data_IF_302793090459
#
_entry.id   IF_302793090459
#
_cell.length_a   1.000
_cell.length_b   1.000
_cell.length_c   1.000
_cell.angle_alpha   90.00
_cell.angle_beta   90.00
_cell.angle_gamma   90.00
#
_symmetry.space_group_name_H-M   'P 1'
#
loop_
_entity.id
_entity.type
_entity.pdbx_description
1 polymer ?
#
# COMPACT_ATOMS: atom_id res chain seq x y z
N UNK A 1 -6.56 42.93 -87.09
CA UNK A 1 -5.97 41.47 -86.95
C UNK A 1 -4.44 41.54 -87.18
N UNK A 2 -4.20 43.00 -86.05
CA UNK A 2 -3.80 42.03 -85.19
C UNK A 2 -2.56 41.46 -85.05
N UNK A 3 -1.02 42.55 -84.52
CA UNK A 3 0.13 43.11 -84.21
C UNK A 3 1.08 41.67 -82.99
N UNK A 4 -0.70 41.03 -82.59
CA UNK A 4 0.16 39.42 -81.80
C UNK A 4 0.70 38.73 -82.69
N UNK A 5 0.32 38.23 -84.24
CA UNK A 5 1.17 37.74 -85.26
C UNK A 5 2.30 38.11 -85.41
N UNK A 6 2.75 39.31 -85.21
CA UNK A 6 4.46 40.42 -85.73
C UNK A 6 4.60 39.82 -84.90
N UNK A 7 4.49 40.03 -83.58
CA UNK A 7 5.31 39.68 -82.40
C UNK A 7 5.34 38.16 -82.09
N UNK A 8 4.74 37.58 -82.50
CA UNK A 8 4.93 36.03 -82.31
C UNK A 8 6.13 35.24 -82.81
N UNK A 9 6.11 36.13 -84.12
CA UNK A 9 7.59 35.81 -85.35
C UNK A 9 8.48 36.47 -85.22
N UNK A 10 8.77 37.78 -84.60
CA UNK A 10 9.78 38.51 -83.50
C UNK A 10 10.57 37.28 -82.60
N UNK A 11 9.35 36.96 -81.83
CA UNK A 11 9.79 36.42 -80.65
C UNK A 11 10.49 34.67 -80.75
N UNK A 12 10.18 34.34 -82.44
CA UNK A 12 10.64 33.15 -82.63
C UNK A 12 12.12 33.24 -83.56
N UNK A 13 12.78 34.21 -82.87
CA UNK A 13 14.23 34.56 -83.18
C UNK A 13 14.85 33.53 -82.82
N UNK A 14 15.80 32.27 -83.83
CA UNK A 14 17.02 32.10 -83.41
C UNK A 14 17.25 30.46 -82.13
N UNK A 15 16.37 29.61 -82.04
CA UNK A 15 16.40 29.21 -80.84
C UNK A 15 17.48 27.78 -81.12
N UNK A 16 18.22 28.02 -82.15
CA UNK A 16 19.50 27.05 -82.07
C UNK A 16 20.92 27.37 -81.44
N UNK A 17 20.97 29.02 -80.61
CA UNK A 17 21.41 28.95 -79.72
C UNK A 17 21.22 28.62 -78.38
N UNK A 18 19.71 28.55 -78.36
CA UNK A 18 19.02 27.82 -76.98
C UNK A 18 19.18 26.52 -76.86
N UNK A 19 19.13 25.57 -78.31
CA UNK A 19 19.14 24.36 -77.97
C UNK A 19 20.60 23.41 -77.80
N UNK A 20 21.69 24.61 -78.87
CA UNK A 20 23.07 24.17 -78.18
C UNK A 20 23.58 24.67 -76.86
N UNK A 21 22.62 25.96 -76.08
CA UNK A 21 23.06 26.02 -74.75
C UNK A 21 22.50 25.20 -73.72
N UNK A 22 21.05 24.05 -74.13
CA UNK A 22 20.44 23.38 -73.68
C UNK A 22 21.35 21.76 -73.65
N UNK A 23 21.70 21.40 -74.67
CA UNK A 23 22.74 20.53 -74.99
C UNK A 23 24.08 20.58 -74.36
N UNK A 24 24.85 21.85 -74.40
CA UNK A 24 25.27 21.97 -73.63
C UNK A 24 25.18 22.08 -71.67
N UNK A 25 24.19 21.95 -71.28
CA UNK A 25 23.70 22.46 -70.49
C UNK A 25 23.16 20.61 -70.05
N UNK A 26 22.44 19.82 -71.20
CA UNK A 26 22.40 18.49 -70.60
C UNK A 26 23.99 17.89 -70.88
N UNK A 27 24.59 17.80 -71.41
CA UNK A 27 25.74 17.29 -71.93
C UNK A 27 26.70 17.57 -70.89
N UNK A 28 26.64 18.63 -70.02
CA UNK A 28 28.16 18.96 -68.72
C UNK A 28 27.34 18.55 -67.66
N UNK A 29 26.18 18.25 -67.58
CA UNK A 29 25.61 17.14 -65.86
C UNK A 29 25.51 15.85 -66.10
N UNK A 30 26.52 15.35 -67.24
CA UNK A 30 27.19 14.14 -66.66
C UNK A 30 27.82 14.08 -65.17
N UNK A 31 27.07 13.92 -63.95
CA UNK A 31 28.06 14.08 -62.94
C UNK A 31 28.50 12.06 -63.07
N UNK A 32 29.98 12.42 -62.42
CA UNK A 32 30.47 10.99 -62.65
C UNK A 32 29.41 9.65 -62.77
N UNK A 33 30.20 8.86 -63.41
CA UNK A 33 29.64 7.95 -63.31
C UNK A 33 30.06 7.01 -62.18
N UNK A 34 29.44 7.36 -60.65
CA UNK A 34 29.50 6.36 -59.68
C UNK A 34 29.01 5.42 -59.96
N UNK A 35 30.36 4.50 -59.98
CA UNK A 35 30.27 3.15 -60.11
C UNK A 35 29.27 2.78 -58.91
N UNK A 36 27.83 1.99 -59.79
CA UNK A 36 27.06 1.70 -58.50
C UNK A 36 27.50 0.60 -57.81
N UNK A 37 27.54 0.93 -56.08
CA UNK A 37 28.45 0.10 -55.35
C UNK A 37 27.33 -0.97 -55.26
N UNK A 38 27.47 -2.27 -56.06
CA UNK A 38 26.36 -3.08 -56.01
C UNK A 38 26.87 -4.38 -54.95
N UNK A 39 28.02 -3.70 -54.16
CA UNK A 39 28.29 -4.20 -52.61
C UNK A 39 27.59 -3.42 -51.84
N UNK A 40 26.38 -2.51 -51.62
CA UNK A 40 26.29 -1.08 -50.93
C UNK A 40 24.70 -2.04 -51.05
N UNK A 41 23.98 -2.84 -52.45
CA UNK A 41 23.25 -3.17 -52.63
C UNK A 41 22.75 -4.05 -51.54
N UNK A 42 23.23 -5.38 -51.52
CA UNK A 42 23.30 -6.10 -50.34
C UNK A 42 23.43 -6.19 -49.32
N UNK A 43 24.93 -5.46 -48.87
CA UNK A 43 24.17 -4.28 -47.55
C UNK A 43 23.50 -3.44 -47.43
N UNK A 44 22.80 -2.86 -48.03
CA UNK A 44 22.01 -2.05 -47.84
C UNK A 44 20.61 -3.02 -47.53
N UNK A 45 20.56 -3.85 -48.16
CA UNK A 45 19.13 -5.31 -47.71
C UNK A 45 19.72 -5.52 -46.74
N UNK A 46 20.62 -6.15 -46.30
CA UNK A 46 21.04 -6.76 -45.11
C UNK A 46 20.77 -6.32 -44.03
N UNK A 47 21.39 -4.85 -44.34
CA UNK A 47 20.94 -4.01 -42.53
C UNK A 47 19.21 -3.41 -42.79
N UNK A 48 18.67 -3.21 -43.94
CA UNK A 48 17.45 -3.54 -43.77
C UNK A 48 16.77 -4.52 -43.13
N UNK A 49 17.34 -5.54 -43.77
CA UNK A 49 16.98 -6.82 -43.47
C UNK A 49 17.46 -7.26 -41.81
N UNK A 50 18.34 -6.94 -41.30
CA UNK A 50 19.05 -6.97 -40.30
C UNK A 50 17.83 -5.90 -39.54
N UNK A 51 17.79 -4.93 -39.90
CA UNK A 51 16.62 -3.96 -38.83
C UNK A 51 15.30 -3.78 -39.26
N UNK A 52 14.92 -5.03 -39.78
CA UNK A 52 13.47 -5.51 -40.55
C UNK A 52 13.40 -6.55 -39.27
N UNK A 53 14.64 -7.68 -39.20
CA UNK A 53 14.69 -8.55 -38.15
C UNK A 53 14.81 -8.04 -36.63
N UNK A 54 15.45 -7.46 -36.76
CA UNK A 54 15.70 -6.41 -34.99
C UNK A 54 14.37 -5.86 -34.80
N UNK A 55 13.79 -5.18 -35.81
CA UNK A 55 12.00 -4.91 -35.64
C UNK A 55 11.32 -5.69 -35.47
N UNK A 56 11.53 -6.92 -36.19
CA UNK A 56 10.53 -8.17 -36.07
C UNK A 56 11.23 -8.60 -34.21
N UNK A 57 12.20 -8.71 -34.05
CA UNK A 57 13.00 -9.22 -32.95
C UNK A 57 12.27 -8.64 -31.72
N UNK A 58 12.08 -7.08 -31.87
CA UNK A 58 11.40 -5.88 -31.47
C UNK A 58 9.99 -6.20 -31.38
N UNK A 59 9.62 -6.33 -32.09
CA UNK A 59 7.89 -6.99 -31.81
C UNK A 59 7.35 -8.49 -31.74
N UNK A 60 8.55 -9.13 -31.99
CA UNK A 60 8.26 -10.59 -30.82
C UNK A 60 8.68 -10.52 -29.46
N UNK A 61 9.90 -9.57 -29.36
CA UNK A 61 10.12 -9.15 -27.75
C UNK A 61 9.57 -7.55 -27.43
N UNK A 62 8.30 -7.30 -28.57
CA UNK A 62 7.28 -6.66 -27.71
C UNK A 62 6.75 -7.71 -26.58
N UNK A 63 7.35 -7.89 -25.87
CA UNK A 63 6.64 -8.91 -24.36
C UNK A 63 5.12 -8.23 -24.85
N UNK A 64 4.60 -9.17 -25.34
CA UNK A 64 3.05 -9.17 -25.56
C UNK A 64 2.80 -8.80 -23.58
N UNK A 65 2.58 -7.88 -23.59
CA UNK A 65 2.52 -7.44 -22.03
C UNK A 65 0.98 -7.50 -21.88
N UNK A 66 0.50 -9.02 -22.01
CA UNK A 66 -0.24 -9.71 -21.53
C UNK A 66 -0.25 -9.32 -20.03
N UNK A 67 -0.55 -8.49 -19.48
CA UNK A 67 -0.74 -8.41 -17.96
C UNK A 67 -1.11 -9.74 -17.05
N UNK A 68 -0.37 -10.71 -16.62
CA UNK A 68 -0.93 -11.87 -16.14
C UNK A 68 -2.17 -11.91 -15.94
N UNK A 69 -2.77 -12.90 -16.57
CA UNK A 69 -4.58 -12.87 -16.60
C UNK A 69 -4.27 -13.34 -14.43
N UNK A 70 -5.34 -12.69 -14.19
CA UNK A 70 -5.47 -12.44 -12.43
C UNK A 70 -6.37 -13.25 -12.42
N UNK A 71 -6.80 -14.24 -13.22
CA UNK A 71 -8.12 -14.83 -12.70
C UNK A 71 -7.80 -16.19 -11.21
N UNK A 72 -8.37 -16.44 -10.54
CA UNK A 72 -8.43 -16.81 -9.24
C UNK A 72 -7.82 -18.67 -9.62
N UNK A 73 -8.60 -19.20 -10.37
CA UNK A 73 -8.81 -20.29 -10.64
C UNK A 73 -7.34 -20.84 -12.06
N UNK A 74 -7.40 -19.73 -12.85
CA UNK A 74 -5.87 -19.84 -13.31
C UNK A 74 -4.18 -19.89 -13.08
N UNK A 75 -4.34 -19.57 -11.89
CA UNK A 75 -2.87 -19.26 -11.25
C UNK A 75 -2.62 -20.12 -10.36
N UNK A 76 -3.47 -21.14 -9.92
CA UNK A 76 -3.40 -22.24 -9.05
C UNK A 76 -1.85 -22.82 -8.70
N UNK A 77 -1.24 -22.92 -9.29
CA UNK A 77 0.41 -23.38 -9.72
C UNK A 77 0.94 -21.75 -8.58
N UNK A 78 0.19 -20.99 -8.93
CA UNK A 78 1.16 -19.81 -7.67
C UNK A 78 0.70 -19.87 -6.68
N UNK A 79 -0.33 -20.12 -6.09
CA UNK A 79 -1.22 -20.49 -4.51
C UNK A 79 -0.10 -21.67 -4.49
N UNK A 80 -0.30 -23.03 -4.90
CA UNK A 80 1.25 -23.93 -4.71
C UNK A 80 2.45 -23.88 -4.56
N UNK A 81 2.59 -22.88 -4.88
CA UNK A 81 4.03 -21.93 -4.82
C UNK A 81 4.61 -21.35 -3.37
N UNK A 82 3.41 -20.71 -3.29
CA UNK A 82 3.44 -19.92 -1.97
C UNK A 82 3.01 -20.85 -0.82
N UNK A 83 2.13 -22.02 -0.86
CA UNK A 83 2.23 -23.00 0.23
C UNK A 83 3.17 -23.90 0.61
N UNK A 84 4.10 -23.98 -0.74
CA UNK A 84 5.43 -25.08 -0.44
C UNK A 84 6.43 -23.58 0.31
N UNK A 85 6.63 -22.62 -0.41
CA UNK A 85 7.05 -21.70 0.33
C UNK A 85 6.99 -21.21 1.80
N UNK A 86 5.55 -21.70 2.59
CA UNK A 86 4.94 -21.38 3.94
C UNK A 86 5.63 -22.98 4.98
N UNK A 87 5.56 -23.94 3.96
CA UNK A 87 6.31 -24.92 4.37
C UNK A 87 7.76 -25.44 4.99
N UNK A 88 8.45 -24.30 3.96
CA UNK A 88 9.95 -24.65 4.50
C UNK A 88 10.17 -23.66 5.57
N UNK A 89 9.15 -22.16 5.91
CA UNK A 89 9.50 -21.34 7.04
C UNK A 89 9.38 -21.84 8.24
N UNK A 90 7.70 -22.73 8.02
CA UNK A 90 7.06 -22.92 9.29
C UNK A 90 6.72 -24.38 9.61
N UNK A 91 6.33 -25.08 10.40
CA UNK A 91 6.37 -26.39 10.58
C UNK A 91 4.96 -26.81 10.44
N UNK A 92 3.91 -25.91 10.68
CA UNK A 92 2.89 -26.53 11.09
C UNK A 92 1.29 -26.57 9.56
N UNK A 93 1.05 -27.33 9.16
CA UNK A 93 0.48 -27.85 8.14
C UNK A 93 -1.12 -27.25 7.53
N UNK A 94 -1.25 -26.59 8.46
CA UNK A 94 -2.76 -25.87 8.32
C UNK A 94 -2.68 -24.72 8.15
N UNK A 95 -1.45 -23.87 9.01
CA UNK A 95 -1.21 -22.38 8.90
C UNK A 95 -0.35 -22.16 7.73
N UNK A 96 0.14 -23.10 7.14
CA UNK A 96 0.93 -22.64 5.63
C UNK A 96 -0.10 -22.98 4.77
N UNK A 97 -1.02 -23.13 4.53
CA UNK A 97 -2.46 -23.54 3.18
C UNK A 97 -2.93 -21.74 3.55
N UNK A 98 -3.21 -21.61 4.74
CA UNK A 98 -3.93 -20.38 4.89
C UNK A 98 -2.91 -18.87 5.02
N UNK A 99 -1.79 -19.41 5.30
CA UNK A 99 -0.78 -18.19 4.99
C UNK A 99 -0.09 -18.04 2.93
N UNK A 100 -0.16 -19.65 2.58
CA UNK A 100 -0.08 -19.41 1.15
C UNK A 100 -1.30 -19.14 0.51
N UNK A 101 -2.42 -19.23 0.89
CA UNK A 101 -3.50 -18.65 0.21
C UNK A 101 -3.45 -16.97 0.27
N UNK A 102 -3.57 -16.41 1.50
CA UNK A 102 -3.27 -14.88 1.64
C UNK A 102 -1.81 -14.52 1.05
N UNK A 103 -0.63 -14.69 0.53
CA UNK A 103 0.32 -14.51 0.00
C UNK A 103 0.02 -14.18 -1.70
N UNK A 104 -0.92 -15.49 -2.08
CA UNK A 104 -1.49 -15.61 -2.96
C UNK A 104 -2.36 -14.62 -3.86
N UNK A 105 -3.26 -14.35 -2.17
CA UNK A 105 -4.64 -13.22 -2.89
C UNK A 105 -3.66 -12.19 -3.10
N UNK A 106 -2.24 -11.60 -2.17
CA UNK A 106 -1.93 -10.31 -2.05
C UNK A 106 -1.26 -10.41 -3.36
N UNK A 107 -0.33 -11.30 -4.33
CA UNK A 107 -0.07 -11.54 -5.41
C UNK A 107 -0.86 -10.93 -6.51
N UNK A 108 -2.26 -11.81 -6.43
CA UNK A 108 -3.04 -11.56 -7.60
C UNK A 108 -3.35 -10.29 -7.22
N UNK A 109 -4.14 -9.47 -6.25
CA UNK A 109 -4.31 -8.40 -5.87
C UNK A 109 -3.19 -7.05 -6.69
N UNK A 110 -2.04 -7.06 -6.28
CA UNK A 110 -1.29 -6.56 -6.80
C UNK A 110 -1.37 -6.52 -8.58
N UNK A 111 -1.90 -7.57 -9.15
CA UNK A 111 -1.79 -7.31 -10.82
C UNK A 111 -3.18 -6.64 -10.92
N UNK A 112 -3.96 -6.93 -10.14
CA UNK A 112 -5.35 -6.32 -10.53
C UNK A 112 -5.71 -4.62 -9.61
N UNK A 113 -4.76 -4.54 -9.03
CA UNK A 113 -3.96 -3.46 -8.68
C UNK A 113 -3.38 -2.42 -10.04
N UNK A 114 -2.33 -3.11 -10.16
CA UNK A 114 -1.63 -2.39 -11.56
C UNK A 114 -2.46 -2.31 -12.53
N UNK A 115 -3.56 -2.94 -13.19
CA UNK A 115 -4.68 -2.31 -14.19
C UNK A 115 -5.59 -1.58 -13.68
N UNK A 116 -6.01 -1.38 -12.60
CA UNK A 116 -6.47 -0.19 -12.48
C UNK A 116 -5.91 0.85 -12.46
N UNK A 117 -4.67 0.98 -11.82
CA UNK A 117 -3.67 2.22 -11.94
C UNK A 117 -3.08 2.48 -13.37
N UNK A 118 -3.91 2.19 -14.57
CA UNK A 118 -3.18 1.38 -15.89
C UNK A 118 -1.66 1.57 -15.69
N UNK A 119 -0.95 0.93 -15.08
CA UNK A 119 0.50 0.87 -14.70
C UNK A 119 1.07 -0.01 -15.71
N UNK A 120 2.20 0.11 -16.79
CA UNK A 120 3.05 -0.92 -17.50
C UNK A 120 4.40 -0.66 -16.77
N UNK A 121 5.10 -1.87 -17.52
CA UNK A 121 6.42 -1.79 -17.28
C UNK A 121 7.29 -2.17 -18.73
N UNK A 122 8.52 -1.71 -18.71
CA UNK A 122 9.06 -1.58 -20.03
C UNK A 122 10.13 -3.30 -20.46
N UNK A 123 10.53 -3.21 -21.42
CA UNK A 123 11.15 -4.55 -21.35
C UNK A 123 12.86 -4.47 -20.15
N UNK A 124 13.08 -3.43 -20.48
CA UNK A 124 14.70 -2.60 -19.29
C UNK A 124 13.64 -3.01 -18.27
N UNK A 125 12.98 -2.96 -17.60
CA UNK A 125 12.53 -2.63 -16.20
C UNK A 125 12.06 -4.10 -15.86
N UNK A 126 11.54 -5.25 -16.68
CA UNK A 126 11.93 -6.59 -16.86
C UNK A 126 13.06 -7.14 -16.88
N UNK A 127 13.87 -7.01 -17.84
CA UNK A 127 15.33 -7.16 -17.63
C UNK A 127 16.16 -6.80 -16.43
N UNK A 128 16.29 -5.82 -15.59
CA UNK A 128 16.93 -5.41 -14.40
C UNK A 128 15.98 -5.92 -13.52
N UNK A 129 14.78 -6.19 -13.10
CA UNK A 129 14.52 -7.13 -11.87
C UNK A 129 14.55 -8.97 -12.43
N UNK A 130 15.07 -9.36 -13.62
CA UNK A 130 14.98 -10.62 -13.73
C UNK A 130 16.94 -11.17 -13.55
N UNK A 131 17.52 -9.81 -13.87
CA UNK A 131 18.84 -10.19 -13.21
C UNK A 131 19.11 -9.85 -11.88
N UNK A 132 18.01 -8.64 -11.37
CA UNK A 132 18.26 -8.96 -9.34
C UNK A 132 17.93 -10.30 -9.12
N UNK A 133 16.31 -10.86 -9.69
CA UNK A 133 16.30 -11.98 -9.16
C UNK A 133 17.16 -12.77 -9.15
N UNK A 134 18.15 -13.19 -10.56
CA UNK A 134 18.98 -14.20 -10.69
C UNK A 134 20.72 -13.81 -10.39
N UNK A 135 20.78 -13.01 -9.35
CA UNK A 135 21.83 -12.28 -8.36
C UNK A 135 22.14 -13.15 -7.30
N UNK A 136 20.55 -13.76 -6.27
CA UNK A 136 20.58 -14.27 -5.19
C UNK A 136 21.17 -15.70 -4.71
N UNK A 137 22.15 -16.33 -4.36
CA UNK A 137 23.01 -17.79 -4.79
C UNK A 137 22.36 -18.37 -3.52
N UNK A 138 21.90 -17.43 -2.32
CA UNK A 138 21.18 -18.47 -1.34
C UNK A 138 19.30 -18.40 -1.58
N UNK A 139 19.12 -17.50 -2.48
CA UNK A 139 17.92 -18.03 -2.93
C UNK A 139 17.45 -18.88 -4.23
N UNK A 140 18.71 -20.08 -5.03
CA UNK A 140 18.68 -20.76 -5.65
C UNK A 140 18.00 -22.34 -4.57
N UNK A 141 18.99 -22.03 -3.14
CA UNK A 141 18.86 -23.15 -2.55
C UNK A 141 17.23 -23.14 -1.96
N UNK A 142 16.86 -22.03 -1.49
CA UNK A 142 15.18 -21.79 -1.35
C UNK A 142 14.70 -22.34 -1.89
N UNK A 143 14.71 -21.78 -3.26
CA UNK A 143 13.89 -21.66 -4.40
C UNK A 143 13.71 -23.64 -5.01
N UNK A 144 15.04 -23.87 -4.90
CA UNK A 144 15.02 -25.45 -5.26
C UNK A 144 14.04 -26.18 -4.01
N UNK A 145 14.06 -25.70 -2.90
CA UNK A 145 13.63 -26.72 -1.47
C UNK A 145 11.82 -26.41 -1.90
N UNK A 146 11.23 -25.20 -2.61
CA UNK A 146 10.50 -24.78 -2.35
C UNK A 146 9.48 -25.62 -3.76
N UNK A 147 9.98 -25.62 -4.81
CA UNK A 147 9.82 -25.98 -5.76
C UNK A 147 9.88 -27.62 -5.77
N UNK A 148 10.51 -28.27 -4.71
CA UNK A 148 10.37 -29.75 -4.31
C UNK A 148 9.60 -30.02 -3.40
N UNK A 149 9.28 -29.11 -2.70
CA UNK A 149 8.21 -29.03 -1.52
C UNK A 149 6.84 -29.11 -1.66
N UNK A 150 6.66 -27.97 -3.19
CA UNK A 150 5.06 -28.09 -4.02
C UNK A 150 5.12 -29.15 -5.48
N UNK A 151 6.22 -29.90 -5.12
CA UNK A 151 6.26 -30.45 -6.47
C UNK A 151 5.78 -29.93 -7.99
N UNK A 152 6.75 -28.81 -7.89
CA UNK A 152 6.59 -28.12 -9.28
C UNK A 152 8.25 -28.23 -10.15
N UNK A 153 8.03 -28.76 -11.13
CA UNK A 153 8.95 -28.62 -11.79
C UNK A 153 9.30 -27.46 -12.11
N UNK A 154 11.21 -27.51 -12.15
CA UNK A 154 11.82 -26.31 -12.93
C UNK A 154 11.09 -25.84 -14.26
N UNK A 155 10.43 -26.50 -15.17
CA UNK A 155 9.95 -26.20 -16.31
C UNK A 155 8.70 -25.37 -15.96
N UNK A 156 7.74 -25.88 -15.21
CA UNK A 156 6.89 -25.02 -15.01
C UNK A 156 7.31 -23.94 -13.96
N UNK A 157 8.50 -23.63 -13.11
CA UNK A 157 8.52 -22.54 -12.05
C UNK A 157 8.51 -21.19 -13.84
N UNK A 158 9.82 -22.00 -14.30
CA UNK A 158 10.27 -21.10 -15.59
C UNK A 158 8.95 -20.83 -16.55
N UNK A 159 8.22 -21.38 -17.22
CA UNK A 159 7.29 -21.13 -18.22
C UNK A 159 6.28 -20.43 -17.59
N UNK A 160 5.77 -20.52 -16.43
CA UNK A 160 4.59 -20.44 -16.02
C UNK A 160 5.11 -19.25 -14.54
N UNK A 161 5.68 -19.42 -13.30
CA UNK A 161 5.73 -18.63 -12.39
C UNK A 161 6.77 -17.45 -12.81
N UNK A 162 7.84 -17.91 -13.16
CA UNK A 162 9.05 -16.94 -13.49
C UNK A 162 8.50 -15.67 -13.61
N UNK A 163 8.04 -15.29 -14.55
CA UNK A 163 7.72 -13.97 -15.28
C UNK A 163 6.84 -13.66 -14.43
N UNK A 164 5.27 -14.29 -13.76
CA UNK A 164 4.32 -13.57 -12.85
C UNK A 164 5.10 -13.03 -11.61
N UNK A 165 6.60 -13.68 -11.10
CA UNK A 165 6.63 -13.06 -10.09
C UNK A 165 7.76 -11.77 -10.71
N UNK A 166 8.48 -12.00 -11.49
CA UNK A 166 9.13 -10.49 -12.25
C UNK A 166 8.43 -9.41 -12.39
N UNK A 167 6.72 -9.48 -12.89
CA UNK A 167 5.59 -8.65 -12.81
C UNK A 167 5.52 -8.29 -11.69
N UNK A 168 4.95 -9.03 -10.67
CA UNK A 168 4.60 -8.64 -9.53
C UNK A 168 5.75 -7.75 -8.60
N UNK A 169 7.51 -8.06 -8.57
CA UNK A 169 8.14 -7.43 -8.06
C UNK A 169 8.35 -6.19 -9.06
N UNK A 170 8.26 -5.79 -10.19
CA UNK A 170 8.36 -4.62 -10.90
C UNK A 170 6.45 -3.66 -10.36
N UNK A 171 5.40 -4.60 -10.45
CA UNK A 171 4.03 -3.88 -10.37
C UNK A 171 4.18 -3.18 -8.73
N UNK A 172 5.09 -4.11 -7.64
CA UNK A 172 4.93 -3.56 -6.07
C UNK A 172 6.10 -2.31 -6.17
N UNK A 173 7.12 -2.17 -6.77
CA UNK A 173 7.71 -1.08 -6.89
C UNK A 173 7.13 0.02 -7.66
N UNK A 174 6.25 0.03 -8.43
CA UNK A 174 5.48 0.68 -9.13
C UNK A 174 4.40 0.91 -7.93
N UNK A 175 3.72 0.29 -7.47
CA UNK A 175 2.79 0.79 -6.75
C UNK A 175 2.93 1.39 -5.23
N UNK A 176 4.36 1.35 -4.44
CA UNK A 176 5.04 2.17 -3.52
C UNK A 176 5.25 3.47 -4.31
N UNK A 177 5.48 3.53 -5.67
CA UNK A 177 5.81 5.08 -5.94
C UNK A 177 4.63 5.70 -6.24
N UNK A 178 3.51 5.34 -6.21
CA UNK A 178 2.24 5.98 -6.44
C UNK A 178 1.68 5.92 -4.86
N UNK A 179 1.82 5.42 -3.98
CA UNK A 179 1.73 5.56 -2.63
C UNK A 179 2.19 6.88 -1.85
N UNK A 180 4.01 6.89 -2.42
CA UNK A 180 4.59 7.82 -1.78
C UNK A 180 4.49 9.26 -2.62
N UNK A 181 3.40 9.02 -3.89
CA UNK A 181 2.96 10.61 -3.90
C UNK A 181 2.05 10.75 -3.28
N UNK A 182 0.47 10.04 -2.65
CA UNK A 182 -0.38 10.22 -2.16
C UNK A 182 -0.25 10.17 -0.58
N UNK A 183 1.05 9.88 0.16
CA UNK A 183 1.48 10.22 1.59
C UNK A 183 2.84 10.13 1.98
N UNK A 184 3.08 11.91 1.54
CA UNK A 184 4.26 12.18 1.64
C UNK A 184 5.54 11.98 3.06
N UNK A 185 4.48 11.38 3.79
CA UNK A 185 5.26 10.49 5.22
C UNK A 185 5.59 9.50 5.04
N UNK A 186 5.31 8.40 3.84
CA UNK A 186 4.93 7.33 4.04
C UNK A 186 6.68 6.47 3.53
N UNK A 187 6.91 5.28 4.31
CA UNK A 187 8.48 5.08 4.32
C UNK A 187 8.18 3.15 3.30
N UNK A 188 9.82 3.07 3.17
CA UNK A 188 9.47 1.39 2.17
C UNK A 188 8.80 0.38 2.68
N UNK A 189 8.65 0.37 4.31
CA UNK A 189 8.28 -0.64 4.75
C UNK A 189 6.83 -0.46 4.90
N UNK A 190 6.37 0.62 4.98
CA UNK A 190 4.71 0.91 5.03
C UNK A 190 3.92 0.87 4.24
N UNK A 191 4.99 1.11 2.58
CA UNK A 191 4.40 1.09 1.46
C UNK A 191 4.20 -0.04 1.13
N UNK A 192 5.05 -1.06 1.02
CA UNK A 192 5.09 -2.33 0.79
C UNK A 192 3.62 -3.31 1.73
N UNK A 193 3.94 -2.86 2.87
CA UNK A 193 2.41 -3.41 3.77
C UNK A 193 1.25 -3.00 3.03
N UNK A 194 1.10 -1.50 2.44
CA UNK A 194 -0.26 -1.08 2.43
C UNK A 194 -0.98 -1.52 0.58
N UNK A 195 0.64 -1.62 0.46
CA UNK A 195 0.71 -2.58 -0.93
C UNK A 195 -0.17 -4.01 -1.05
N UNK A 196 0.37 -4.43 0.41
CA UNK A 196 -0.26 -6.29 0.54
C UNK A 196 -2.15 -5.85 0.84
N UNK A 197 -2.04 -4.53 1.49
CA UNK A 197 -3.63 -4.45 2.60
C UNK A 197 -4.25 -4.17 1.15
N UNK A 198 -3.96 -3.28 0.68
CA UNK A 198 -4.97 -2.86 -0.46
C UNK A 198 -5.40 -3.69 -1.44
N UNK A 199 -3.79 -4.45 -2.01
CA UNK A 199 -4.79 -5.87 -2.97
C UNK A 199 -5.78 -6.74 -2.42
N UNK A 200 -5.17 -7.13 -1.16
CA UNK A 200 -6.62 -7.73 -0.26
C UNK A 200 -7.92 -7.29 -0.50
N UNK A 201 -7.63 -6.03 -0.22
CA UNK A 201 -9.40 -5.42 0.05
C UNK A 201 -9.76 -5.61 -1.12
N UNK A 202 -9.03 -5.46 -2.30
CA UNK A 202 -9.78 -4.71 -3.87
C UNK A 202 -9.84 -6.62 -4.10
N UNK A 203 -9.46 -7.93 -3.71
CA UNK A 203 -9.68 -8.86 -4.08
C UNK A 203 -10.51 -9.37 -3.55
N UNK A 204 -11.06 -8.70 -2.09
CA UNK A 204 -12.39 -9.39 -1.54
C UNK A 204 -13.47 -8.46 -2.10
N UNK A 205 -13.15 -7.54 -2.26
CA UNK A 205 -14.48 -6.56 -2.85
C UNK A 205 -14.70 -7.09 -4.43
N UNK A 206 -13.71 -7.51 -5.08
CA UNK A 206 -14.55 -7.55 -6.64
C UNK A 206 -14.26 -9.39 -6.81
N UNK A 207 -13.71 -9.87 -6.05
CA UNK A 207 -13.58 -11.45 -6.62
C UNK A 207 -14.19 -12.58 -5.07
N UNK A 208 -14.94 -11.69 -4.43
CA UNK A 208 -15.10 -12.70 -3.03
C UNK A 208 -15.79 -13.66 -3.08
N UNK A 209 -16.83 -14.15 -4.44
CA UNK A 209 -17.45 -15.78 -4.82
C UNK A 209 -16.40 -16.42 -5.43
N UNK A 210 -15.46 -15.83 -5.96
CA UNK A 210 -14.37 -16.84 -6.47
C UNK A 210 -13.09 -17.43 -5.54
N UNK A 211 -13.38 -16.20 -4.39
CA UNK A 211 -12.36 -16.37 -3.25
C UNK A 211 -12.74 -17.33 -2.55
N UNK A 212 -14.46 -17.50 -1.74
CA UNK A 212 -15.20 -18.41 -1.49
C UNK A 212 -14.56 -20.12 -1.90
N UNK A 213 -15.19 -19.71 -3.30
CA UNK A 213 -15.50 -20.90 -4.05
C UNK A 213 -13.63 -21.88 -4.36
N UNK A 214 -12.38 -21.19 -4.32
CA UNK A 214 -11.31 -21.48 -4.34
C UNK A 214 -11.41 -21.99 -2.83
N UNK A 215 -11.25 -21.26 -1.67
CA UNK A 215 -11.12 -21.47 -0.30
C UNK A 215 -12.08 -23.14 0.21
N UNK A 216 -13.32 -23.52 -0.13
CA UNK A 216 -13.89 -24.56 -0.58
C UNK A 216 -12.97 -25.79 -1.19
N UNK A 217 -12.92 -25.10 -2.24
CA UNK A 217 -12.26 -26.35 -3.14
C UNK A 217 -10.74 -26.74 -2.67
N UNK A 218 -10.10 -25.98 -1.93
CA UNK A 218 -8.86 -26.41 -1.10
C UNK A 218 -8.74 -26.42 -0.07
N UNK A 219 -10.19 -26.28 0.64
CA UNK A 219 -10.05 -26.26 2.09
C UNK A 219 -9.37 -25.64 2.99
N UNK A 220 -9.48 -24.50 2.62
CA UNK A 220 -8.94 -23.50 3.11
C UNK A 220 -9.47 -22.98 4.37
N UNK A 221 -9.45 -23.26 5.75
CA UNK A 221 -9.58 -22.62 7.12
C UNK A 221 -9.65 -21.02 6.72
N UNK A 222 -10.50 -20.25 7.18
CA UNK A 222 -10.66 -18.97 7.47
C UNK A 222 -10.30 -18.35 9.12
N UNK A 223 -9.05 -18.62 8.97
CA UNK A 223 -9.31 -17.44 10.77
C UNK A 223 -9.79 -16.84 10.92
N UNK A 224 -10.53 -16.53 11.90
CA UNK A 224 -11.18 -15.31 12.22
C UNK A 224 -9.89 -14.38 12.96
N UNK A 225 -10.08 -13.55 12.47
CA UNK A 225 -8.38 -12.36 12.54
C UNK A 225 -8.41 -12.26 14.37
N UNK A 226 -7.37 -12.87 14.71
CA UNK A 226 -6.96 -12.16 16.05
C UNK A 226 -7.72 -10.63 16.13
N UNK A 227 -8.71 -10.93 16.91
CA UNK A 227 -9.10 -9.40 17.29
C UNK A 227 -7.83 -8.84 17.94
N UNK A 228 -7.40 -8.07 17.41
CA UNK A 228 -6.29 -6.82 17.87
C UNK A 228 -7.02 -6.14 18.76
N UNK A 229 -7.37 -5.64 19.93
CA UNK A 229 -8.14 -4.83 20.85
C UNK A 229 -8.52 -3.35 19.90
N UNK A 230 -8.92 -2.94 19.65
CA UNK A 230 -9.47 -1.79 19.09
C UNK A 230 -8.84 -0.53 19.83
N UNK A 231 -7.82 0.19 18.99
CA UNK A 231 -7.31 1.21 19.63
C UNK A 231 -8.31 2.83 19.49
N UNK A 232 -8.58 2.90 20.57
CA UNK A 232 -9.04 4.88 20.86
C UNK A 232 -8.42 5.92 20.87
N UNK A 233 -9.02 6.76 20.00
CA UNK A 233 -7.92 8.13 20.53
C UNK A 233 -8.55 9.42 19.61
N UNK A 234 -7.41 10.35 19.51
CA UNK A 234 -8.02 11.37 18.90
C UNK A 234 -7.60 11.97 17.57
N UNK A 235 -7.65 12.39 16.64
CA UNK A 235 -7.13 13.01 15.33
C UNK A 235 -6.56 14.48 15.92
N UNK A 236 -5.67 14.45 15.96
CA UNK A 236 -4.59 15.78 16.26
C UNK A 236 -4.31 16.67 15.25
N UNK A 237 -3.73 15.89 14.03
CA UNK A 237 -3.62 16.88 13.03
C UNK A 237 -4.03 15.81 11.64
N UNK A 238 -4.30 16.77 10.80
CA UNK A 238 -5.14 16.24 9.17
C UNK A 238 -3.85 16.21 7.96
N UNK A 239 -3.33 15.75 7.33
CA UNK A 239 -2.57 16.13 6.03
C UNK A 239 -3.15 15.26 4.89
N UNK A 240 -3.65 15.88 4.50
CA UNK A 240 -4.64 15.27 3.06
C UNK A 240 -5.07 13.71 3.37
N UNK A 241 -4.69 12.66 2.99
CA UNK A 241 -5.10 11.51 3.00
C UNK A 241 -4.69 10.78 4.42
N UNK A 242 -3.85 10.91 5.37
CA UNK A 242 -3.19 10.88 6.06
C UNK A 242 -3.65 11.72 7.45
N UNK A 243 -3.83 11.69 8.76
CA UNK A 243 -4.22 11.80 10.08
C UNK A 243 -2.94 11.79 11.24
N UNK A 244 -2.72 12.34 12.13
CA UNK A 244 -1.79 12.06 13.30
C UNK A 244 -2.60 11.73 14.51
N UNK A 245 -2.79 10.58 14.63
CA UNK A 245 -3.60 9.72 15.54
C UNK A 245 -2.56 9.93 17.47
N UNK A 246 -3.44 10.12 18.16
CA UNK A 246 -2.80 10.14 19.83
C UNK A 246 -3.93 9.45 20.75
N UNK A 247 -3.24 7.74 21.25
CA UNK A 247 -3.87 7.11 21.49
C UNK A 247 -4.27 7.76 22.83
N UNK A 248 -5.36 7.16 23.28
CA UNK A 248 -6.43 7.39 24.48
C UNK A 248 -6.16 8.89 24.92
N UNK A 249 -5.67 9.65 24.27
CA UNK A 249 -6.57 11.14 24.11
C UNK A 249 -8.00 11.99 23.87
N UNK A 250 -8.39 12.68 24.81
CA UNK A 250 -9.03 13.74 24.25
C UNK A 250 -9.49 14.83 23.14
N UNK A 251 -10.07 15.32 23.03
CA UNK A 251 -10.28 16.83 21.97
C UNK A 251 -9.91 17.76 22.75
N UNK A 252 -10.15 17.74 24.37
CA UNK A 252 -10.58 18.85 25.23
C UNK A 252 -8.86 18.91 25.72
N UNK A 253 -7.89 18.21 25.92
CA UNK A 253 -6.67 17.60 26.49
C UNK A 253 -6.20 18.02 25.18
N UNK A 254 -6.04 17.88 24.43
CA UNK A 254 -5.33 18.08 22.85
C UNK A 254 -5.55 19.94 22.60
N UNK A 255 -6.48 20.64 22.88
CA UNK A 255 -6.46 22.07 23.40
C UNK A 255 -5.66 22.46 24.23
N UNK A 256 -4.80 21.78 25.27
CA UNK A 256 -3.90 21.92 26.34
C UNK A 256 -2.75 22.25 25.62
N UNK A 257 -2.70 21.29 24.42
CA UNK A 257 -1.35 20.99 24.20
C UNK A 257 -0.38 21.91 23.00
N UNK A 258 0.80 22.21 22.88
CA UNK A 258 1.53 23.12 21.48
C UNK A 258 1.63 21.79 20.70
N UNK A 259 1.69 22.60 19.85
CA UNK A 259 2.57 21.81 18.15
C UNK A 259 3.76 20.81 18.13
N UNK A 260 4.54 21.79 19.23
CA UNK A 260 6.27 21.44 19.96
C UNK A 260 5.32 20.00 20.46
N UNK A 261 4.58 20.08 21.55
CA UNK A 261 4.32 19.08 22.56
C UNK A 261 3.95 17.65 22.02
N UNK A 262 2.85 17.90 20.50
CA UNK A 262 2.53 16.98 20.05
C UNK A 262 3.21 16.17 18.89
N UNK A 263 4.29 16.95 18.56
CA UNK A 263 5.43 16.12 17.54
C UNK A 263 6.21 15.68 18.19
N UNK A 264 6.99 16.18 18.72
CA UNK A 264 8.23 15.98 19.58
C UNK A 264 8.51 15.25 20.78
N UNK A 265 7.32 14.42 21.37
CA UNK A 265 7.72 13.57 22.41
C UNK A 265 6.83 12.46 21.99
N UNK A 266 7.49 11.71 21.19
CA UNK A 266 6.51 11.07 19.86
C UNK A 266 6.65 9.01 20.68
N UNK A 267 7.25 9.32 21.66
CA UNK A 267 7.83 7.75 22.55
C UNK A 267 6.97 7.60 23.95
N UNK A 268 6.37 9.17 24.48
CA UNK A 268 5.31 9.23 25.67
C UNK A 268 3.92 9.28 25.13
N UNK A 269 3.72 9.19 24.16
CA UNK A 269 2.01 9.79 23.33
C UNK A 269 1.78 8.76 22.74
N UNK A 270 2.12 7.28 22.54
CA UNK A 270 1.63 6.25 21.32
C UNK A 270 0.68 7.10 20.09
N UNK A 271 1.70 7.98 19.33
CA UNK A 271 1.00 8.52 18.56
C UNK A 271 1.72 8.05 17.41
N UNK A 272 0.72 8.27 16.34
CA UNK A 272 1.61 7.57 15.13
C UNK A 272 0.35 8.80 13.78
N UNK A 273 1.48 8.57 12.60
CA UNK A 273 0.73 8.73 11.11
C UNK A 273 0.13 7.41 11.06
N UNK A 274 -1.39 7.85 10.75
CA UNK A 274 -2.37 7.16 10.12
C UNK A 274 -2.66 7.28 8.71
N UNK A 275 -2.37 5.81 7.78
CA UNK A 275 -2.82 6.27 6.51
C UNK A 275 -4.42 6.23 6.49
N UNK A 276 -5.41 7.10 5.73
CA UNK A 276 -6.59 7.28 5.56
C UNK A 276 -7.26 6.96 4.44
N UNK A 277 -6.50 6.76 3.31
CA UNK A 277 -6.78 6.40 2.15
C UNK A 277 -7.74 7.24 1.30
N UNK A 278 -8.51 8.03 2.16
CA UNK A 278 -9.73 8.88 1.59
C UNK A 278 -11.32 8.52 1.79
N UNK A 279 -11.06 7.15 2.96
CA UNK A 279 -12.29 6.16 2.88
C UNK A 279 -13.16 6.73 3.99
N UNK A 280 -12.58 7.64 5.13
CA UNK A 280 -13.76 8.02 6.07
C UNK A 280 -13.01 9.63 6.35
N UNK A 281 -13.52 10.81 5.99
CA UNK A 281 -13.54 12.01 6.64
C UNK A 281 -13.20 12.40 7.79
N UNK A 282 -11.93 12.31 8.15
CA UNK A 282 -12.18 12.78 9.87
C UNK A 282 -11.39 14.66 9.69
N UNK A 283 -11.43 14.67 11.13
CA UNK A 283 -11.12 16.11 11.00
C UNK A 283 -10.48 16.29 12.81
N UNK A 284 -9.17 17.41 12.68
CA UNK A 284 -8.73 17.63 13.77
C UNK A 284 -9.61 17.61 14.87
N UNK A 285 -9.46 16.93 16.03
CA UNK A 285 -10.42 16.71 17.28
C UNK A 285 -11.73 15.93 17.49
N UNK A 286 -12.04 14.88 16.54
CA UNK A 286 -12.71 14.07 16.28
C UNK A 286 -11.65 12.85 17.35
N UNK A 287 -12.57 12.08 17.79
CA UNK A 287 -12.42 11.13 18.84
C UNK A 287 -12.61 9.50 18.19
N UNK A 288 -11.63 8.67 17.62
CA UNK A 288 -12.49 8.10 16.58
C UNK A 288 -11.40 6.12 17.10
N UNK A 289 -11.85 5.51 16.62
CA UNK A 289 -11.71 3.91 16.66
C UNK A 289 -10.99 3.71 15.76
N UNK A 290 -9.72 2.93 16.16
CA UNK A 290 -9.20 1.82 15.07
C UNK A 290 -9.08 0.69 15.29
N UNK A 291 -9.67 -0.17 14.53
CA UNK A 291 -9.87 -1.49 14.99
C UNK A 291 -9.22 -2.27 14.59
N UNK A 292 -7.97 -2.36 13.82
CA UNK A 292 -6.94 -3.32 13.95
C UNK A 292 -5.90 -2.46 13.82
N UNK A 293 -4.61 -2.10 14.28
CA UNK A 293 -3.55 -1.21 14.60
C UNK A 293 -2.69 -2.31 13.37
N UNK A 294 -2.34 -2.00 12.06
CA UNK A 294 -1.08 -2.72 11.74
C UNK A 294 0.02 -2.60 12.00
N UNK A 295 1.17 -2.72 10.79
CA UNK A 295 2.62 -2.40 10.62
C UNK A 295 2.78 -0.62 11.57
N UNK A 296 3.05 -0.63 12.37
CA UNK A 296 3.82 0.78 12.81
C UNK A 296 5.08 0.46 12.52
N UNK A 297 6.05 1.68 11.80
CA UNK A 297 7.59 2.12 12.08
C UNK A 297 7.49 3.18 11.79
N UNK A 298 8.77 3.39 13.36
CA UNK A 298 9.63 4.25 13.43
C UNK A 298 9.92 4.84 12.21
N UNK A 299 9.58 6.17 11.61
CA UNK A 299 10.77 7.08 10.61
C UNK A 299 11.73 7.50 11.55
N UNK A 300 13.20 7.10 11.55
CA UNK A 300 13.91 7.77 12.00
C UNK A 300 14.39 9.00 11.53
N UNK A 301 13.82 9.65 10.44
CA UNK A 301 14.39 11.25 9.92
C UNK A 301 13.68 11.94 11.22
N UNK A 302 12.32 11.42 11.66
CA UNK A 302 11.39 12.75 12.20
C UNK A 302 10.81 11.83 13.81
N UNK A 303 11.72 10.75 13.91
CA UNK A 303 11.39 10.03 15.18
C UNK A 303 9.71 9.82 15.26
N UNK A 304 9.04 9.80 14.21
CA UNK A 304 7.50 9.68 14.41
C UNK A 304 7.07 8.13 13.92
N UNK A 305 6.10 7.47 14.42
CA UNK A 305 5.31 6.07 14.34
C UNK A 305 4.54 6.65 13.05
N UNK A 306 4.88 6.05 11.73
CA UNK A 306 4.15 5.97 10.59
C UNK A 306 2.93 4.29 11.06
N UNK A 307 1.28 4.27 11.03
CA UNK A 307 0.99 3.15 11.05
C UNK A 307 0.04 2.69 9.78
N UNK A 308 -0.14 1.75 9.66
CA UNK A 308 -1.47 1.26 8.64
C UNK A 308 -2.49 1.09 9.81
N UNK A 309 -3.80 1.37 9.54
CA UNK A 309 -4.72 0.99 10.38
C UNK A 309 -6.13 0.53 9.09
N UNK A 310 -6.78 -0.57 10.03
CA UNK A 310 -8.12 -1.10 9.00
C UNK A 310 -9.35 -0.52 10.39
N UNK A 311 -10.50 0.04 9.15
CA UNK A 311 -12.05 0.25 9.58
C UNK A 311 -11.53 1.56 10.29
N UNK A 312 -11.72 2.22 10.38
CA UNK A 312 -11.44 3.50 10.87
C UNK A 312 -12.80 3.93 11.08
N UNK A 313 -13.54 4.14 12.41
CA UNK A 313 -14.71 4.63 12.92
C UNK A 313 -14.82 5.71 14.08
N UNK A 314 -15.42 6.71 13.25
CA UNK A 314 -15.69 8.12 14.20
C UNK A 314 -17.32 7.88 15.29
N UNK A 315 -16.52 7.57 16.11
CA UNK A 315 -16.71 7.79 17.18
C UNK A 315 -17.71 8.88 18.15
N UNK A 316 -17.17 10.21 18.23
CA UNK A 316 -17.57 10.99 18.45
C UNK A 316 -17.06 12.66 17.43
N UNK A 317 -17.68 12.70 16.65
CA UNK A 317 -17.09 14.04 15.37
C UNK A 317 -16.71 15.15 16.77
N UNK A 318 -15.81 16.20 16.49
CA UNK A 318 -15.50 17.09 17.09
C UNK A 318 -16.34 17.84 17.66
N UNK A 319 -17.75 17.97 17.16
CA UNK A 319 -18.45 19.26 18.02
C UNK A 319 -19.19 18.28 19.15
N UNK A 320 -18.76 17.03 19.07
CA UNK A 320 -19.29 16.28 20.39
C UNK A 320 -18.67 15.72 21.31
N UNK A 321 -17.30 15.88 20.95
CA UNK A 321 -16.29 15.37 21.60
C UNK A 321 -16.18 15.98 23.21
N UNK A 322 -16.89 17.07 23.87
CA UNK A 322 -17.30 17.36 25.08
C UNK A 322 -18.74 16.30 25.38
N UNK A 323 -18.73 15.57 24.79
CA UNK A 323 -20.02 14.16 25.15
C UNK A 323 -19.39 13.34 26.11
N UNK A 324 -17.66 13.02 26.19
CA UNK A 324 -16.90 12.54 27.19
C UNK A 324 -17.01 13.67 28.55
N UNK A 325 -17.29 12.64 28.97
CA UNK A 325 -17.17 13.22 30.83
C UNK A 325 -15.83 13.51 31.24
N UNK A 326 -15.41 14.77 31.48
CA UNK A 326 -14.13 14.45 32.02
C UNK A 326 -14.73 15.11 33.43
N UNK A 327 -13.21 14.58 34.50
CA UNK A 327 -13.39 14.43 35.75
C UNK A 327 -11.86 14.77 36.64
N UNK A 328 -11.65 16.30 36.67
CA UNK A 328 -10.68 16.21 37.63
C UNK A 328 -10.89 16.18 39.54
N UNK A 329 -9.96 15.35 39.74
CA UNK A 329 -10.00 15.28 41.25
C UNK A 329 -9.55 15.88 42.06
N UNK A 330 -10.15 16.59 42.99
CA UNK A 330 -9.84 16.96 44.24
C UNK A 330 -8.80 16.53 45.25
N UNK A 331 -8.17 16.74 45.93
CA UNK A 331 -6.76 16.54 46.96
C UNK A 331 -7.48 15.10 47.72
N UNK A 332 -8.75 15.20 47.96
CA UNK A 332 -9.25 13.81 48.55
C UNK A 332 -9.61 12.78 48.28
N UNK A 333 -10.25 12.88 46.86
CA UNK A 333 -10.81 11.98 46.08
C UNK A 333 -9.91 11.68 44.97
N UNK A 334 -9.25 12.35 44.72
CA UNK A 334 -7.27 12.05 44.05
C UNK A 334 -6.96 10.47 45.18
N UNK A 335 -6.66 10.76 46.46
CA UNK A 335 -6.15 9.64 47.47
C UNK A 335 -6.85 8.27 47.41
N UNK A 336 -8.44 8.94 47.19
CA UNK A 336 -9.13 7.36 47.67
C UNK A 336 -9.29 7.00 46.09
N UNK A 337 -8.76 7.39 45.17
CA UNK A 337 -8.65 7.04 43.53
C UNK A 337 -7.20 5.95 43.56
N UNK A 338 -6.40 6.78 44.12
CA UNK A 338 -4.96 6.17 44.38
C UNK A 338 -5.25 4.89 44.58
N UNK A 339 -5.37 4.85 45.94
CA UNK A 339 -5.99 4.19 47.01
C UNK A 339 -6.80 2.40 46.38
N UNK A 340 -7.58 3.20 45.49
CA UNK A 340 -8.64 1.78 44.66
C UNK A 340 -7.41 1.56 43.57
N UNK A 341 -6.94 2.00 43.18
CA UNK A 341 -6.05 1.59 42.11
C UNK A 341 -4.80 0.82 42.79
N UNK A 342 -4.29 1.03 43.96
CA UNK A 342 -3.15 0.39 44.36
C UNK A 342 -3.89 -1.13 45.40
N UNK A 343 -5.09 -0.67 45.60
CA UNK A 343 -5.44 -1.93 46.04
C UNK A 343 -6.43 -2.74 45.67
N UNK A 344 -6.60 -2.76 44.23
CA UNK A 344 -7.39 -3.60 43.23
C UNK A 344 -6.61 -4.75 42.80
N UNK A 345 -6.89 -5.62 43.04
CA UNK A 345 -6.57 -6.95 42.27
C UNK A 345 -6.89 -7.46 40.90
N UNK A 346 -5.50 -7.00 39.75
CA UNK A 346 -5.79 -6.48 38.37
C UNK A 346 -5.87 -7.71 37.51
N UNK A 347 -6.32 -7.89 36.47
CA UNK A 347 -5.98 -8.87 35.48
C UNK A 347 -5.35 -7.79 34.54
N UNK A 348 -3.80 -8.77 34.07
CA UNK A 348 -3.27 -7.97 32.58
C UNK A 348 -3.89 -9.07 31.97
N UNK A 349 -4.68 -8.53 30.74
CA UNK A 349 -5.53 -9.23 30.22
C UNK A 349 -6.22 -8.57 28.42
N UNK A 350 -5.17 -8.96 27.36
CA UNK A 350 -5.13 -8.88 26.20
C UNK A 350 -6.60 -9.46 25.36
N UNK A 351 -7.65 -9.74 26.42
CA UNK A 351 -8.43 -10.52 25.74
C UNK A 351 -9.68 -9.79 26.43
N UNK A 352 -10.37 -8.43 26.26
CA UNK A 352 -11.14 -7.80 27.32
C UNK A 352 -12.32 -7.46 26.14
N UNK A 353 -13.39 -8.26 26.06
CA UNK A 353 -14.49 -7.85 25.40
C UNK A 353 -15.04 -6.55 25.96
N UNK A 354 -14.65 -5.15 25.56
CA UNK A 354 -15.04 -3.92 26.13
C UNK A 354 -16.23 -3.40 25.32
N UNK A 355 -17.02 -2.53 25.96
CA UNK A 355 -18.07 -1.73 24.69
C UNK A 355 -16.99 -0.63 24.13
N UNK A 356 -16.73 -0.89 22.86
CA UNK A 356 -15.63 0.09 22.32
C UNK A 356 -16.57 1.30 21.81
N UNK A 357 -18.24 1.77 22.01
CA UNK A 357 -18.81 2.73 21.69
C UNK A 357 -18.03 3.61 22.21
N UNK A 358 -17.62 4.31 23.10
CA UNK A 358 -16.81 5.46 24.15
C UNK A 358 -16.86 4.96 25.37
N UNK A 359 -15.66 5.39 25.83
CA UNK A 359 -15.32 5.62 26.96
C UNK A 359 -16.46 6.50 27.82
N UNK A 360 -16.81 5.69 29.44
CA UNK A 360 -17.44 6.27 30.11
C UNK A 360 -17.07 7.47 30.61
N UNK A 361 -16.15 8.08 30.86
CA UNK A 361 -15.24 9.05 31.88
C UNK A 361 -13.82 8.85 31.71
N UNK A 362 -12.96 10.37 31.16
CA UNK A 362 -12.04 10.21 31.72
C UNK A 362 -11.78 10.85 33.05
N UNK A 363 -10.65 10.48 33.72
CA UNK A 363 -9.81 11.14 35.19
C UNK A 363 -9.45 11.75 34.96
N UNK A 364 -8.77 12.83 35.43
CA UNK A 364 -7.45 13.25 35.77
C UNK A 364 -6.70 13.26 36.67
N UNK A 365 -5.53 12.84 37.47
CA UNK A 365 -5.31 12.65 38.69
C UNK A 365 -4.03 13.25 38.81
N UNK A 366 -3.29 14.20 39.41
CA UNK A 366 -2.12 14.73 38.91
C UNK A 366 -1.79 14.73 37.46
N UNK A 367 -0.74 14.54 36.76
CA UNK A 367 -0.43 14.79 35.78
C UNK A 367 -0.65 13.44 34.57
N UNK A 368 -1.61 12.39 35.63
CA UNK A 368 -2.11 11.53 34.75
C UNK A 368 -3.63 11.40 34.41
N UNK A 369 -3.56 11.21 33.20
CA UNK A 369 -5.36 10.74 32.39
C UNK A 369 -5.35 9.48 32.35
N UNK A 370 -6.59 8.77 32.33
CA UNK A 370 -7.13 7.81 32.33
C UNK A 370 -8.43 7.85 32.06
N UNK A 371 -8.82 6.91 30.84
CA UNK A 371 -9.95 6.52 30.23
C UNK A 371 -10.29 5.14 30.84
N UNK A 372 -11.92 5.59 31.54
CA UNK A 372 -12.48 4.69 32.19
C UNK A 372 -13.70 3.96 31.07
N UNK A 373 -13.78 2.61 31.23
CA UNK A 373 -14.14 1.98 30.43
C UNK A 373 -15.21 1.26 30.89
N UNK A 374 -16.26 0.53 30.08
CA UNK A 374 -17.27 -0.61 31.36
C UNK A 374 -16.95 -1.95 30.09
N UNK A 375 -17.03 -3.00 30.52
CA UNK A 375 -17.02 -4.68 29.71
C UNK A 375 -19.14 -4.80 30.00
N UNK A 376 -19.02 -5.71 29.05
CA UNK A 376 -20.14 -6.80 29.20
C UNK A 376 -20.68 -7.07 30.62
N UNK A 377 -19.91 -7.57 31.70
CA UNK A 377 -20.05 -7.40 33.22
C UNK A 377 -19.91 -7.12 33.55
N UNK A 378 -20.06 -5.45 33.35
CA UNK A 378 -19.91 -4.12 34.88
C UNK A 378 -18.64 -4.01 35.35
N UNK A 379 -17.71 -4.26 34.37
CA UNK A 379 -16.45 -3.93 35.85
C UNK A 379 -15.68 -2.73 34.48
N UNK A 380 -15.21 -2.12 35.53
CA UNK A 380 -14.33 -0.85 35.22
C UNK A 380 -13.06 -1.26 34.36
N UNK A 381 -13.08 -0.66 33.39
CA UNK A 381 -11.95 -0.83 32.59
C UNK A 381 -11.34 0.37 32.92
N UNK A 382 -9.68 0.39 33.36
CA UNK A 382 -9.03 1.62 33.42
C UNK A 382 -7.95 1.84 32.37
N UNK A 383 -7.82 2.58 31.27
CA UNK A 383 -7.04 2.63 30.83
C UNK A 383 -6.21 3.71 31.14
N UNK A 384 -4.45 3.93 31.37
CA UNK A 384 -3.87 4.85 31.52
C UNK A 384 -3.49 5.89 30.02
N UNK A 385 -3.40 6.83 30.27
CA UNK A 385 -2.69 7.47 28.72
C UNK A 385 -1.27 7.52 28.60
N UNK A 386 -0.94 6.96 27.27
CA UNK A 386 0.40 6.92 26.79
C UNK A 386 0.86 5.36 27.72
N UNK A 387 0.03 4.34 27.80
CA UNK A 387 0.48 3.06 28.58
C UNK A 387 -0.34 1.84 27.76
N UNK A 388 0.27 0.76 27.71
CA UNK A 388 -0.51 -0.14 26.80
C UNK A 388 -1.47 -1.18 28.06
N UNK A 389 -1.22 -0.60 29.21
CA UNK A 389 -1.15 -1.87 30.31
C UNK A 389 -2.56 -1.05 30.36
N UNK A 390 -4.08 -2.12 30.36
CA UNK A 390 -4.86 -1.95 30.98
C UNK A 390 -5.18 -2.53 32.02
N UNK A 391 -5.88 -2.39 32.89
CA UNK A 391 -6.61 -2.83 34.15
C UNK A 391 -8.04 -2.65 34.45
N UNK A 392 -8.36 -4.23 35.13
CA UNK A 392 -9.76 -4.64 34.97
C UNK A 392 -9.83 -4.28 36.10
N UNK A 393 -11.12 -3.97 37.24
CA UNK A 393 -11.58 -3.96 38.33
C UNK A 393 -12.62 -5.15 38.36
N UNK A 394 -12.19 -5.40 39.60
CA UNK A 394 -13.12 -6.61 40.13
C UNK A 394 -14.69 -5.23 40.55
N UNK A 395 -15.79 -6.23 40.35
CA UNK A 395 -17.09 -5.89 40.18
C UNK A 395 -17.72 -4.78 41.64
N UNK A 396 -16.97 -4.78 42.80
CA UNK A 396 -16.86 -4.29 44.07
C UNK A 396 -16.04 -2.83 43.67
N UNK A 397 -14.86 -2.99 43.47
CA UNK A 397 -13.95 -1.43 43.36
C UNK A 397 -14.37 -0.91 42.27
N UNK A 398 -15.09 -1.43 41.08
CA UNK A 398 -15.73 -0.92 40.07
C UNK A 398 -17.26 0.33 40.43
N UNK A 399 -17.44 -0.19 41.11
CA UNK A 399 -19.17 0.59 41.98
C UNK A 399 -18.34 1.59 42.74
N UNK A 400 -17.47 1.28 43.35
CA UNK A 400 -16.44 2.27 44.38
C UNK A 400 -16.13 3.49 43.43
N UNK A 401 -15.24 3.27 42.08
CA UNK A 401 -14.35 3.92 41.44
C UNK A 401 -15.95 4.76 40.62
N UNK A 402 -17.13 4.11 40.38
CA UNK A 402 -18.15 4.88 39.52
C UNK A 402 -18.81 5.62 40.65
N UNK A 403 -19.16 5.37 41.74
CA UNK A 403 -19.51 6.05 42.57
C UNK A 403 -18.57 7.43 42.92
N UNK A 404 -17.17 7.53 43.09
CA UNK A 404 -16.27 8.33 43.36
C UNK A 404 -16.26 9.35 42.06
N UNK A 405 -16.38 8.96 40.93
CA UNK A 405 -16.92 9.90 39.86
C UNK A 405 -17.51 10.79 39.60
N UNK A 406 -18.88 10.04 39.44
CA UNK A 406 -20.34 10.34 39.85
C UNK A 406 -20.67 11.43 40.82
N UNK A 407 -19.78 11.36 41.97
CA UNK A 407 -19.91 12.53 43.10
C UNK A 407 -18.84 13.90 42.65
N UNK A 408 -17.84 13.49 41.85
CA UNK A 408 -16.92 14.49 41.18
C UNK A 408 -17.02 15.15 40.16
N UNK A 409 -18.30 14.57 38.94
CA UNK A 409 -18.51 14.99 37.63
C UNK A 409 -18.84 16.75 37.89
N UNK A 410 -18.20 17.49 37.52
CA UNK A 410 -19.02 18.81 37.24
C UNK A 410 -19.88 19.01 36.75
N UNK A 411 -20.94 19.23 37.44
CA UNK A 411 -22.75 19.81 36.45
C UNK A 411 -22.52 20.96 36.01
#
# INVERSE_FOLDING_TARGET
>A
MNDYKRALNEVTGDMKESEQRLKNKLLYHKSPKRKKPFFLIPVGILCLFMMLMASWYMTEFSVDTKQARSSIEKNELLYEFYVASEQISWRNSDFNKENGFYNYLQALGVLELAKKYDLTYSAEEYKEQFEVYSQYPDQENLKQQTLEKGNISQKQFNEQLLLTIIELQIYRTKLNDEWYKKFPVMNDIIASEYTNQQATRYMEQHFAKEIEQFQQKHQIKVMNDSSQMPTTGVVASVNGSMFYFIENMTAQELTTLTDEQIFNQPEEKYASWILNGDEVPVQVGDYIKLKNLGTSVVDELNEQAISLSEDIEVLLPNERASEIQEVTFADDARQQMEHLLENAAWEANMFININYDKPLYIVHVNDTSYTIWENTRKQLIIMPFGQPEVWIMYQRSSKQLKALIEENVTK
#
